data_IF_992091888206
#
_entry.id   IF_992091888206
#
_cell.length_a   1.000
_cell.length_b   1.000
_cell.length_c   1.000
_cell.angle_alpha   90.00
_cell.angle_beta   90.00
_cell.angle_gamma   90.00
#
_symmetry.space_group_name_H-M   'P 1'
#
loop_
_entity.id
_entity.type
_entity.pdbx_description
1 polymer ?
#
# COMPACT_ATOMS: atom_id res chain seq x y z
N UNK A 1 -0.98 10.35 -10.95
CA UNK A 1 0.02 9.02 -10.45
C UNK A 1 -0.22 8.01 -11.84
N UNK A 2 1.02 7.46 -11.85
CA UNK A 2 0.79 6.63 -13.14
C UNK A 2 1.34 4.58 -12.80
N UNK A 3 1.99 4.40 -11.68
CA UNK A 3 2.00 3.21 -10.80
C UNK A 3 1.62 3.08 -9.84
N UNK A 4 1.34 2.10 -9.30
CA UNK A 4 1.07 1.28 -8.13
C UNK A 4 1.58 2.15 -6.37
N UNK A 5 2.97 1.63 -7.10
CA UNK A 5 3.83 2.70 -6.03
C UNK A 5 3.77 4.14 -5.54
N UNK A 6 3.39 5.05 -6.75
CA UNK A 6 3.21 6.05 -6.78
C UNK A 6 1.87 6.52 -5.68
N UNK A 7 0.76 5.67 -6.14
CA UNK A 7 -0.76 5.14 -5.77
C UNK A 7 -0.63 4.76 -4.54
N UNK A 8 0.24 4.03 -3.76
CA UNK A 8 0.50 3.52 -2.54
C UNK A 8 1.21 4.69 -1.36
N UNK A 9 2.35 4.84 -1.75
CA UNK A 9 2.56 6.03 -1.17
C UNK A 9 1.92 7.11 -1.21
N UNK A 10 1.31 7.67 -2.02
CA UNK A 10 0.39 9.27 -1.78
C UNK A 10 -0.44 8.05 -0.52
N UNK A 11 -1.37 7.44 -0.64
CA UNK A 11 -2.46 6.67 0.19
C UNK A 11 -1.90 6.40 1.92
N UNK A 12 -0.33 6.53 1.94
CA UNK A 12 0.23 5.96 3.01
C UNK A 12 -0.03 7.99 3.50
N UNK A 13 0.42 8.96 2.61
CA UNK A 13 0.84 10.14 3.19
C UNK A 13 -0.39 10.57 3.56
N UNK A 14 -1.54 10.80 2.77
CA UNK A 14 -2.53 11.16 2.82
C UNK A 14 -3.72 10.42 4.41
N UNK A 15 -3.05 9.35 4.77
CA UNK A 15 -3.62 8.37 5.98
C UNK A 15 -2.15 8.39 6.96
N UNK A 16 -1.65 9.42 7.18
CA UNK A 16 -0.41 9.47 7.98
C UNK A 16 0.01 7.79 8.40
N UNK A 17 -0.51 6.78 7.64
CA UNK A 17 0.08 5.40 8.12
C UNK A 17 1.48 5.25 7.71
N UNK A 18 1.92 4.51 8.33
CA UNK A 18 3.26 4.13 8.14
C UNK A 18 3.39 2.81 7.69
N UNK A 19 4.29 2.18 6.82
CA UNK A 19 4.58 1.14 5.68
C UNK A 19 4.50 -0.22 6.93
N UNK A 20 5.61 -0.02 8.18
CA UNK A 20 4.84 -1.02 9.21
C UNK A 20 3.67 -1.26 9.52
N UNK A 21 2.83 -0.22 9.66
CA UNK A 21 1.71 -0.43 10.25
C UNK A 21 0.61 -0.50 9.47
N UNK A 22 0.63 -0.21 8.37
CA UNK A 22 -0.08 -1.03 7.21
C UNK A 22 0.23 -2.21 6.84
N UNK A 23 1.53 -3.20 6.90
CA UNK A 23 2.25 -4.31 6.95
C UNK A 23 1.36 -4.73 7.78
N UNK A 24 1.25 -4.16 9.51
CA UNK A 24 0.80 -5.00 11.02
C UNK A 24 -1.09 -5.52 10.55
N UNK A 25 -1.63 -4.09 9.31
CA UNK A 25 -2.85 -3.84 9.90
C UNK A 25 -3.39 -5.11 8.54
N UNK A 26 -2.64 -5.43 7.72
CA UNK A 26 -2.86 -6.68 6.72
C UNK A 26 -2.52 -7.95 7.56
N UNK A 27 -1.86 -8.42 7.91
CA UNK A 27 -1.32 -9.33 8.56
C UNK A 27 0.09 -9.76 8.10
N UNK A 28 0.74 -8.95 6.86
CA UNK A 28 1.97 -9.49 6.10
C UNK A 28 3.20 -8.37 6.44
N UNK A 29 4.33 -8.72 5.87
CA UNK A 29 5.68 -8.40 6.56
C UNK A 29 5.87 -7.08 5.30
N UNK A 30 6.38 -5.77 6.78
CA UNK A 30 6.67 -4.78 6.09
C UNK A 30 7.81 -4.41 4.74
N UNK A 31 8.16 -6.09 4.59
CA UNK A 31 9.05 -6.01 3.46
C UNK A 31 8.44 -5.71 2.26
N UNK A 32 7.03 -6.76 1.97
CA UNK A 32 6.32 -6.75 1.06
C UNK A 32 5.56 -5.45 0.98
N UNK A 33 5.21 -4.46 1.63
CA UNK A 33 4.70 -3.34 1.69
C UNK A 33 5.80 -2.63 0.64
N UNK A 34 7.05 -2.27 1.47
CA UNK A 34 8.50 -1.92 1.25
C UNK A 34 8.95 -2.10 -0.76
N UNK A 35 8.67 -3.73 -0.86
CA UNK A 35 8.34 -3.89 -2.61
C UNK A 35 7.36 -3.31 -3.59
N UNK A 36 6.02 -2.85 -2.91
CA UNK A 36 5.28 -2.35 -3.40
C UNK A 36 5.38 -0.61 -3.56
N UNK A 37 5.67 -0.28 -3.03
CA UNK A 37 6.50 1.47 -2.58
C UNK A 37 7.66 1.63 -3.38
N UNK A 38 8.09 0.84 -3.90
CA UNK A 38 9.67 1.14 -4.40
C UNK A 38 9.21 0.36 -5.92
N UNK A 39 8.17 -0.02 -6.49
CA UNK A 39 7.74 -0.31 -7.64
C UNK A 39 8.30 -1.63 -9.06
N UNK A 40 8.49 -2.23 -7.73
CA UNK A 40 9.31 -4.00 -8.01
C UNK A 40 8.00 -4.99 -8.70
N UNK A 41 7.12 -4.22 -8.01
CA UNK A 41 6.15 -5.14 -8.00
C UNK A 41 4.56 -4.28 -8.93
N UNK A 42 4.25 -4.19 -10.23
CA UNK A 42 3.55 -3.74 -10.47
C UNK A 42 2.31 -4.25 -10.53
N UNK A 43 1.75 -5.11 -10.00
CA UNK A 43 0.58 -5.71 -9.00
C UNK A 43 0.70 -6.41 -7.93
N UNK A 44 -0.19 -5.77 -6.81
CA UNK A 44 0.21 -6.61 -5.76
C UNK A 44 -1.47 -7.07 -5.50
N UNK A 45 -1.10 -8.39 -5.45
CA UNK A 45 -2.16 -9.45 -4.62
C UNK A 45 -3.22 -8.87 -3.41
N UNK A 46 -2.53 -8.07 -2.57
CA UNK A 46 -3.08 -7.38 -1.28
C UNK A 46 -3.63 -6.13 -1.97
N UNK A 47 -3.87 -5.28 -3.21
CA UNK A 47 -4.31 -4.64 -3.26
C UNK A 47 -5.88 -4.02 -2.60
N UNK A 48 -6.79 -4.75 -2.87
CA UNK A 48 -8.03 -4.81 -1.59
C UNK A 48 -7.53 -4.78 -0.39
N UNK A 49 -7.09 -5.66 0.29
CA UNK A 49 -6.77 -5.61 1.64
C UNK A 49 -6.00 -3.92 1.86
N UNK A 50 -4.89 -3.49 1.30
CA UNK A 50 -4.58 -2.38 1.45
C UNK A 50 -5.57 -1.07 1.08
N UNK A 51 -6.33 -0.83 0.23
CA UNK A 51 -7.51 -0.43 0.44
C UNK A 51 -8.17 -0.08 1.34
N UNK A 52 -8.97 -1.11 2.04
CA UNK A 52 -9.63 -1.37 2.95
C UNK A 52 -8.79 -1.39 4.69
N UNK A 53 -7.49 -1.59 4.65
CA UNK A 53 -6.72 -0.70 5.71
C UNK A 53 -6.30 0.43 6.01
N UNK A 54 -6.48 1.08 4.96
CA UNK A 54 -6.05 2.54 4.86
C UNK A 54 -7.57 3.27 4.42
N UNK A 55 -8.68 2.50 4.29
CA UNK A 55 -9.87 3.21 3.82
C UNK A 55 -9.99 4.07 3.11
N UNK A 56 -9.53 3.84 1.89
CA UNK A 56 -9.83 4.41 0.74
C UNK A 56 -9.92 3.52 -0.46
N UNK A 57 -10.75 4.36 -1.40
CA UNK A 57 -11.25 3.61 -2.70
C UNK A 57 -10.28 2.62 -3.05
N UNK A 58 -10.30 1.35 -3.83
CA UNK A 58 -9.53 0.27 -4.57
C UNK A 58 -9.07 0.70 -5.83
N UNK A 59 -9.43 1.85 -6.32
CA UNK A 59 -8.82 2.57 -7.43
C UNK A 59 -7.95 3.61 -6.89
N UNK A 60 -7.52 3.80 -5.64
CA UNK A 60 -6.07 4.96 -5.25
C UNK A 60 -5.15 4.66 -6.06
#
# INVERSE_FOLDING_TARGET
MKTLSERLNHALQLTGVTQSELARRIGIKQQSISQICSGKSARSRYTMQIAEALRVNAHW
#
